data_IF_897269245791
#
_entry.id   IF_897269245791
#
_cell.length_a   1.000
_cell.length_b   1.000
_cell.length_c   1.000
_cell.angle_alpha   90.00
_cell.angle_beta   90.00
_cell.angle_gamma   90.00
#
_symmetry.space_group_name_H-M   'P 1'
#
loop_
_entity.id
_entity.type
_entity.pdbx_description
1 polymer ?
#
# COMPACT_ATOMS: atom_id res chain seq x y z
N UNK A 1 40.10 -77.39 21.27
CA UNK A 1 40.27 -76.23 21.26
C UNK A 1 39.89 -75.32 19.82
N UNK A 2 38.83 -75.80 18.98
CA UNK A 2 38.58 -75.15 17.82
C UNK A 2 37.16 -74.69 17.64
N UNK A 3 36.04 -75.04 18.72
CA UNK A 3 34.51 -75.11 18.51
C UNK A 3 34.55 -73.36 19.53
N UNK A 4 34.78 -72.56 20.17
CA UNK A 4 34.79 -71.62 20.88
C UNK A 4 35.45 -70.24 19.39
N UNK A 5 36.13 -70.59 18.25
CA UNK A 5 36.35 -69.39 17.52
C UNK A 5 35.37 -69.44 16.48
N UNK A 6 34.30 -70.07 16.48
CA UNK A 6 33.34 -69.64 15.24
C UNK A 6 31.84 -69.17 15.65
N UNK A 7 31.65 -69.10 16.76
CA UNK A 7 30.45 -68.21 17.71
C UNK A 7 30.94 -66.56 17.30
N UNK A 8 32.33 -66.27 17.79
CA UNK A 8 32.57 -64.80 18.01
C UNK A 8 32.23 -63.79 16.49
N UNK A 9 32.62 -64.51 15.10
CA UNK A 9 32.50 -64.21 14.09
C UNK A 9 31.35 -64.13 13.40
N UNK A 10 30.16 -65.22 13.54
CA UNK A 10 28.66 -64.47 13.32
C UNK A 10 28.00 -63.59 14.29
N UNK A 11 28.12 -63.55 15.56
CA UNK A 11 27.54 -62.76 15.93
C UNK A 11 27.98 -60.99 15.86
N UNK A 12 29.28 -60.95 15.72
CA UNK A 12 29.71 -59.42 14.96
C UNK A 12 29.32 -58.98 13.99
N UNK A 13 29.12 -59.89 12.36
CA UNK A 13 28.22 -59.21 11.27
C UNK A 13 27.07 -59.09 11.55
N UNK A 14 26.18 -59.81 11.95
CA UNK A 14 24.62 -60.07 12.04
C UNK A 14 24.72 -58.38 12.92
N UNK A 15 25.07 -58.07 14.19
CA UNK A 15 25.07 -56.40 14.73
C UNK A 15 25.47 -55.47 13.96
N UNK A 16 26.63 -55.47 13.04
CA UNK A 16 26.63 -54.08 11.96
C UNK A 16 25.59 -54.14 10.54
N UNK A 17 24.70 -55.02 10.63
CA UNK A 17 23.44 -54.84 9.47
C UNK A 17 21.98 -54.28 9.72
N UNK A 18 21.93 -54.41 11.18
CA UNK A 18 21.09 -54.04 11.93
C UNK A 18 20.57 -52.40 12.40
N UNK A 19 22.62 -51.86 12.42
CA UNK A 19 22.33 -50.33 12.28
C UNK A 19 22.32 -49.81 11.37
N UNK A 20 22.87 -50.52 10.29
CA UNK A 20 22.32 -49.94 8.37
C UNK A 20 20.87 -49.47 8.44
N UNK A 21 20.10 -50.41 9.14
CA UNK A 21 18.30 -49.79 8.46
C UNK A 21 17.87 -48.84 10.05
N UNK A 22 18.37 -48.51 10.34
CA UNK A 22 17.73 -47.77 11.31
C UNK A 22 18.10 -46.15 10.89
N UNK A 23 19.23 -45.93 9.92
CA UNK A 23 19.05 -44.68 9.41
C UNK A 23 18.58 -44.26 8.08
N UNK A 24 18.27 -44.87 7.48
CA UNK A 24 16.92 -44.85 6.22
C UNK A 24 15.53 -43.83 6.92
N UNK A 25 15.13 -44.30 7.66
CA UNK A 25 13.90 -43.64 8.83
C UNK A 25 13.79 -42.62 9.38
N UNK A 26 15.05 -41.73 9.03
CA UNK A 26 15.45 -40.20 9.89
C UNK A 26 15.20 -39.30 8.56
N UNK A 27 15.20 -40.04 7.45
CA UNK A 27 15.85 -38.94 6.21
C UNK A 27 14.29 -39.14 5.44
N UNK A 28 12.65 -38.96 6.32
CA UNK A 28 11.46 -38.87 5.17
C UNK A 28 10.60 -37.99 6.09
N UNK A 29 11.45 -37.21 7.17
CA UNK A 29 10.32 -36.09 7.67
C UNK A 29 11.22 -34.79 7.87
N UNK A 30 11.12 -34.60 6.40
CA UNK A 30 11.10 -33.31 5.88
C UNK A 30 10.12 -33.53 4.55
N UNK A 31 9.13 -34.02 4.75
CA UNK A 31 8.39 -33.93 3.57
C UNK A 31 7.76 -32.35 3.28
N UNK A 32 7.73 -31.82 2.79
CA UNK A 32 8.26 -30.63 2.16
C UNK A 32 6.48 -29.86 2.61
N UNK A 33 6.37 -29.30 3.87
CA UNK A 33 5.17 -28.50 3.93
C UNK A 33 5.38 -26.82 3.68
N UNK A 34 5.49 -26.55 2.48
CA UNK A 34 6.38 -25.49 1.81
C UNK A 34 5.87 -24.83 0.29
N UNK A 35 4.60 -25.47 0.22
CA UNK A 35 3.62 -25.31 -0.88
C UNK A 35 2.83 -24.28 -1.41
N UNK A 36 1.94 -23.68 -0.39
CA UNK A 36 0.51 -23.48 -0.37
C UNK A 36 0.65 -22.12 0.37
N UNK A 37 1.74 -21.66 0.99
CA UNK A 37 1.58 -20.25 2.06
C UNK A 37 2.87 -19.59 1.23
N UNK A 38 3.50 -19.78 0.82
CA UNK A 38 4.98 -18.96 0.43
C UNK A 38 4.96 -17.98 -0.38
N UNK A 39 3.47 -17.76 -1.72
CA UNK A 39 3.63 -17.23 -2.37
C UNK A 39 2.79 -16.25 -2.66
N UNK A 40 2.69 -15.25 -1.26
CA UNK A 40 1.50 -14.32 -1.08
C UNK A 40 2.78 -13.40 -0.38
N UNK A 41 3.15 -12.28 -1.19
CA UNK A 41 3.69 -11.15 -0.34
C UNK A 41 2.69 -10.29 0.64
N UNK A 42 2.87 -10.02 1.49
CA UNK A 42 2.39 -9.32 2.41
C UNK A 42 1.65 -7.83 2.10
N UNK A 43 0.63 -7.53 1.97
CA UNK A 43 0.16 -6.12 1.61
C UNK A 43 1.12 -5.40 2.48
N UNK A 44 1.39 -4.14 1.54
CA UNK A 44 2.44 -3.29 1.81
C UNK A 44 1.68 -1.78 1.75
N UNK A 45 2.05 -0.53 2.66
CA UNK A 45 1.52 0.20 2.58
C UNK A 45 2.45 1.55 0.97
N UNK A 46 2.14 1.75 0.34
CA UNK A 46 2.78 3.00 -0.49
C UNK A 46 2.25 4.46 0.15
N UNK A 47 3.06 5.15 0.64
CA UNK A 47 2.78 6.55 1.14
C UNK A 47 3.42 7.38 0.18
N UNK A 48 2.10 8.67 0.01
CA UNK A 48 2.44 9.53 -1.05
C UNK A 48 2.10 10.93 -0.21
N UNK A 49 3.04 11.94 -0.38
CA UNK A 49 2.83 13.16 0.51
C UNK A 49 3.42 14.36 -0.92
N UNK A 50 2.32 15.36 -0.66
CA UNK A 50 2.89 16.61 -1.31
C UNK A 50 2.25 17.63 -0.95
N UNK A 51 2.83 19.18 -1.13
CA UNK A 51 2.32 20.42 -0.41
C UNK A 51 1.42 20.85 -1.85
N UNK A 52 0.64 21.56 -1.73
CA UNK A 52 -0.58 22.30 -2.62
C UNK A 52 -0.48 23.78 -1.61
N UNK A 53 -0.61 24.55 -2.68
CA UNK A 53 -0.84 26.42 -2.41
C UNK A 53 -2.02 26.93 -3.00
N UNK A 54 -3.25 26.79 -2.79
CA UNK A 54 -4.84 27.08 -2.72
C UNK A 54 -5.11 28.67 -2.93
N UNK A 55 -5.08 29.35 -3.45
CA UNK A 55 -5.91 30.97 -3.81
C UNK A 55 -7.57 30.92 -3.04
N UNK A 56 -7.52 31.23 -2.09
CA UNK A 56 -8.86 31.71 -1.73
C UNK A 56 -10.06 32.38 -2.46
N UNK A 57 -9.28 33.07 -2.65
CA UNK A 57 -9.79 34.35 -3.40
C UNK A 57 -11.08 33.87 -4.76
N UNK A 58 -10.93 32.81 -5.65
CA UNK A 58 -11.41 32.00 -6.47
C UNK A 58 -12.13 30.81 -5.86
N UNK A 59 -12.18 30.66 -4.83
CA UNK A 59 -12.82 29.29 -3.76
C UNK A 59 -14.26 29.85 -3.49
N UNK A 60 -15.24 28.93 -4.08
CA UNK A 60 -16.42 29.30 -4.10
C UNK A 60 -17.16 28.58 -2.51
N UNK A 61 -17.96 29.40 -2.11
CA UNK A 61 -18.73 29.26 -1.30
C UNK A 61 -19.91 28.55 -1.43
N UNK A 62 -20.41 28.64 -2.71
CA UNK A 62 -21.41 27.22 -3.16
C UNK A 62 -21.36 26.27 -3.98
N UNK A 63 -20.20 26.20 -4.52
CA UNK A 63 -19.97 25.92 -5.60
C UNK A 63 -18.73 25.10 -5.23
N UNK A 64 -18.07 24.17 -5.70
CA UNK A 64 -16.69 23.11 -5.78
C UNK A 64 -16.05 23.99 -6.98
N UNK A 65 -15.15 24.34 -6.28
CA UNK A 65 -13.70 24.59 -6.93
C UNK A 65 -12.99 23.65 -7.24
N UNK A 66 -12.02 23.59 -8.61
CA UNK A 66 -11.47 22.58 -8.67
C UNK A 66 -9.82 23.06 -9.04
N UNK A 67 -8.76 22.46 -8.11
CA UNK A 67 -7.38 22.58 -8.52
C UNK A 67 -7.09 22.24 -9.46
N UNK A 68 -5.65 22.64 -9.88
CA UNK A 68 -4.95 21.58 -11.14
C UNK A 68 -4.84 19.79 -11.02
N UNK A 69 -4.48 19.71 -11.57
CA UNK A 69 -3.80 17.86 -11.69
C UNK A 69 -2.49 18.18 -10.39
N UNK A 70 -2.68 17.09 -9.54
CA UNK A 70 -1.43 17.03 -8.82
C UNK A 70 -0.74 15.72 -9.22
N UNK A 71 0.26 15.22 -9.73
CA UNK A 71 0.54 14.40 -10.28
C UNK A 71 1.04 13.18 -8.91
N UNK A 72 0.73 12.63 -9.14
CA UNK A 72 1.58 11.22 -7.92
C UNK A 72 2.64 10.63 -8.14
N UNK A 73 2.87 10.89 -9.35
CA UNK A 73 4.50 9.96 -10.08
C UNK A 73 4.65 8.78 -9.33
N UNK A 74 3.96 8.06 -8.70
CA UNK A 74 4.07 6.34 -7.83
C UNK A 74 4.22 5.34 -8.92
N UNK A 75 5.79 5.31 -9.13
CA UNK A 75 6.60 3.83 -10.00
C UNK A 75 5.95 2.81 -8.80
N UNK A 76 4.64 2.20 -9.04
CA UNK A 76 4.16 0.53 -8.36
C UNK A 76 5.39 -0.43 -8.73
N UNK A 77 5.86 -0.59 -10.02
CA UNK A 77 6.25 -1.54 -10.41
C UNK A 77 7.44 -1.55 -9.82
N UNK A 78 8.08 -0.27 -9.43
CA UNK A 78 9.41 -0.54 -8.57
C UNK A 78 9.33 -0.58 -7.19
N UNK A 79 8.50 -0.28 -6.78
CA UNK A 79 7.55 -0.42 -5.28
C UNK A 79 7.67 -1.38 -5.01
N UNK A 80 6.89 -2.64 -5.71
CA UNK A 80 6.60 -4.08 -5.92
C UNK A 80 8.31 -4.42 -5.65
N UNK A 81 9.16 -4.38 -6.60
CA UNK A 81 10.26 -4.89 -7.11
C UNK A 81 11.30 -4.92 -5.54
N UNK A 82 10.96 -3.91 -5.07
CA UNK A 82 11.63 -3.05 -3.49
C UNK A 82 11.16 -3.61 -2.49
N UNK A 83 10.34 -4.96 -2.90
CA UNK A 83 9.48 -4.97 -1.67
C UNK A 83 10.08 -7.04 -1.79
N UNK A 84 10.36 -7.17 -3.36
CA UNK A 84 10.29 -8.65 -3.50
C UNK A 84 10.65 -8.38 -5.00
N UNK A 85 11.79 -8.89 -5.65
CA UNK A 85 12.44 -8.36 -6.48
C UNK A 85 11.35 -9.79 -8.02
N UNK A 86 10.98 -11.14 -7.31
CA UNK A 86 10.19 -11.58 -7.80
C UNK A 86 8.64 -11.33 -8.85
N UNK A 87 8.49 -10.09 -8.02
CA UNK A 87 7.08 -9.70 -8.48
C UNK A 87 7.56 -8.40 -9.14
N UNK A 88 6.01 -8.19 -9.90
CA UNK A 88 6.13 -6.78 -10.82
C UNK A 88 4.52 -6.30 -10.98
N UNK A 89 4.59 -4.98 -11.26
CA UNK A 89 3.17 -4.43 -11.74
C UNK A 89 2.02 -5.68 -12.31
N UNK A 90 2.50 -6.54 -13.00
CA UNK A 90 1.87 -7.67 -13.78
C UNK A 90 1.26 -8.57 -12.46
N UNK A 91 1.86 -8.69 -11.42
CA UNK A 91 1.04 -9.35 -10.26
C UNK A 91 0.53 -8.51 -8.75
N UNK A 92 -0.22 -7.30 -9.74
CA UNK A 92 -0.97 -6.63 -9.33
C UNK A 92 -2.02 -7.13 -8.89
N UNK A 93 -2.58 -7.33 -7.58
CA UNK A 93 -4.06 -7.62 -7.30
C UNK A 93 -5.24 -6.84 -6.81
N UNK A 94 -4.41 -5.61 -5.91
CA UNK A 94 -5.11 -4.91 -5.55
C UNK A 94 -4.79 -3.82 -4.79
N UNK A 95 -4.94 -2.63 -5.21
CA UNK A 95 -4.70 -0.74 -4.67
C UNK A 95 -5.80 -0.64 -3.96
N UNK A 96 -5.66 -0.27 -2.54
CA UNK A 96 -7.20 1.06 -1.97
C UNK A 96 -6.24 1.53 -1.44
N UNK A 97 -6.73 2.43 -1.21
CA UNK A 97 -6.61 3.69 -0.22
C UNK A 97 -7.12 3.66 0.87
N UNK A 98 -5.89 4.07 2.02
CA UNK A 98 -5.70 3.54 3.20
C UNK A 98 -6.70 4.70 4.28
N UNK A 99 -5.74 5.79 3.65
CA UNK A 99 -5.97 6.80 4.47
C UNK A 99 -5.79 7.79 3.50
N UNK A 100 -5.90 9.47 3.83
CA UNK A 100 -5.94 10.75 3.43
C UNK A 100 -6.12 11.49 4.44
N UNK A 101 -5.46 12.38 4.40
CA UNK A 101 -5.47 13.67 5.51
C UNK A 101 -4.68 14.82 4.60
N UNK A 102 -4.85 16.39 5.31
CA UNK A 102 -4.33 17.52 4.81
C UNK A 102 -4.23 18.19 5.97
N UNK A 103 -2.78 18.24 6.25
CA UNK A 103 -2.13 19.12 7.45
C UNK A 103 -1.92 20.99 7.31
N UNK A 104 -2.50 21.57 7.57
CA UNK A 104 -2.29 23.08 7.84
C UNK A 104 -0.67 23.31 7.59
N UNK A 105 0.22 23.79 6.73
CA UNK A 105 1.00 24.56 6.62
C UNK A 105 1.46 26.02 7.03
N UNK A 106 1.37 26.72 6.10
CA UNK A 106 0.73 28.29 6.31
C UNK A 106 -0.06 28.90 5.60
N UNK A 107 -0.37 30.36 5.85
CA UNK A 107 -1.29 31.13 4.88
C UNK A 107 -0.68 32.29 5.46
N UNK A 108 -1.07 33.28 4.34
CA UNK A 108 -0.54 34.93 3.93
C UNK A 108 -1.22 35.83 5.18
N UNK A 109 -2.52 35.46 5.50
CA UNK A 109 -3.44 36.10 5.92
C UNK A 109 -4.20 35.17 7.69
N UNK A 110 -2.87 34.14 7.57
CA UNK A 110 -3.40 33.75 8.96
C UNK A 110 -4.71 32.88 9.06
N UNK A 111 -5.31 32.35 7.43
CA UNK A 111 -6.34 31.81 7.14
C UNK A 111 -5.86 30.09 7.55
N UNK A 112 -6.74 29.19 8.31
CA UNK A 112 -6.58 28.02 8.78
C UNK A 112 -7.78 27.15 7.66
N UNK A 113 -7.64 25.62 7.80
CA UNK A 113 -8.42 24.86 6.79
C UNK A 113 -9.75 24.84 7.55
N UNK A 114 -10.23 25.60 8.46
CA UNK A 114 -12.29 25.58 8.98
C UNK A 114 -12.34 26.35 7.84
N UNK A 115 -11.40 27.21 6.88
CA UNK A 115 -12.22 27.92 5.97
C UNK A 115 -13.09 26.72 4.73
N UNK A 116 -12.41 25.54 4.92
CA UNK A 116 -12.65 24.57 3.71
C UNK A 116 -13.56 23.77 4.62
N UNK A 117 -15.05 24.07 3.88
CA UNK A 117 -16.25 24.00 4.38
C UNK A 117 -16.49 22.42 4.02
N UNK A 118 -16.26 21.69 2.62
CA UNK A 118 -16.61 20.73 1.83
C UNK A 118 -15.35 20.32 1.40
N UNK A 119 -14.91 18.83 0.75
CA UNK A 119 -13.73 19.03 -0.12
C UNK A 119 -13.64 17.39 -0.63
N UNK A 120 -13.47 17.19 -1.79
CA UNK A 120 -13.32 15.61 -2.59
C UNK A 120 -11.89 15.82 -3.10
N UNK A 121 -11.67 14.34 -2.95
CA UNK A 121 -10.80 13.72 -3.78
C UNK A 121 -11.17 12.90 -4.65
N UNK A 122 -10.07 13.79 -6.04
CA UNK A 122 -10.47 11.95 -7.30
C UNK A 122 -9.28 11.42 -7.91
N UNK A 123 -9.26 10.57 -7.68
CA UNK A 123 -8.26 9.87 -8.84
C UNK A 123 -8.10 10.57 -10.56
N UNK A 124 -7.47 10.23 -11.09
CA UNK A 124 -6.99 9.96 -12.99
C UNK A 124 -6.19 9.90 -13.59
N UNK A 125 -5.83 8.80 -13.85
CA UNK A 125 -5.35 8.09 -15.37
C UNK A 125 -5.51 7.60 -15.99
N UNK A 126 -5.13 8.22 -17.13
CA UNK A 126 -4.76 7.62 -18.83
C UNK A 126 -6.18 6.51 -19.22
N UNK A 127 -6.80 7.40 -19.78
CA UNK A 127 -8.20 6.05 -20.58
C UNK A 127 -8.54 5.53 -18.89
N UNK A 128 -9.08 6.16 -17.83
CA UNK A 128 -10.08 6.22 -17.60
C UNK A 128 -10.89 7.17 -16.65
N UNK A 129 -12.25 6.97 -16.62
CA UNK A 129 -13.12 8.05 -15.91
C UNK A 129 -12.38 8.59 -14.68
N UNK A 130 -12.61 9.66 -14.28
CA UNK A 130 -12.30 10.34 -13.32
C UNK A 130 -13.22 9.59 -12.13
N UNK A 131 -12.11 9.11 -11.02
CA UNK A 131 -12.87 8.43 -9.95
C UNK A 131 -12.93 8.87 -8.37
N UNK A 132 -13.65 9.26 -7.98
CA UNK A 132 -14.06 9.99 -6.30
C UNK A 132 -13.35 8.97 -5.22
N UNK A 133 -12.21 9.46 -4.40
CA UNK A 133 -11.72 8.35 -3.73
C UNK A 133 -11.80 9.31 -2.27
N UNK A 134 -12.21 10.14 -1.93
CA UNK A 134 -12.17 10.84 -0.85
C UNK A 134 -13.20 12.04 -0.53
N UNK A 135 -13.92 12.07 0.54
CA UNK A 135 -14.52 12.99 1.05
C UNK A 135 -14.53 13.13 2.02
N UNK A 136 -14.85 14.71 2.31
CA UNK A 136 -14.47 15.76 3.41
C UNK A 136 -15.83 16.07 3.09
N UNK A 137 -16.96 16.80 4.99
CA UNK A 137 -18.15 17.44 5.06
C UNK A 137 -18.04 18.13 5.69
N UNK A 138 -18.39 19.48 5.84
CA UNK A 138 -18.69 19.99 7.18
C UNK A 138 -17.43 20.29 7.95
N UNK A 139 -16.24 20.30 7.51
CA UNK A 139 -15.43 20.34 8.32
C UNK A 139 -15.27 21.37 9.08
N UNK A 140 -14.76 21.81 10.06
CA UNK A 140 -14.27 22.59 11.12
C UNK A 140 -13.19 22.73 11.60
N UNK A 141 -12.26 22.02 11.57
CA UNK A 141 -11.16 21.68 12.34
C UNK A 141 -10.07 22.92 11.19
N UNK A 142 -8.87 23.53 12.06
CA UNK A 142 -8.37 24.91 11.84
C UNK A 142 -6.86 23.87 11.20
N UNK A 143 -6.13 22.60 11.74
CA UNK A 143 -5.51 22.12 11.29
C UNK A 143 -5.05 21.03 10.92
N UNK A 144 -5.81 19.83 10.59
CA UNK A 144 -6.33 19.25 9.79
C UNK A 144 -7.51 18.66 9.49
N UNK A 145 -7.21 18.22 8.04
CA UNK A 145 -8.74 17.41 7.28
C UNK A 145 -8.22 16.32 6.78
N UNK A 146 -9.03 15.10 8.19
CA UNK A 146 -9.39 13.85 7.81
C UNK A 146 -10.53 13.27 6.67
N UNK A 147 -10.14 12.51 5.83
CA UNK A 147 -11.15 12.53 4.84
C UNK A 147 -12.05 11.15 5.22
N UNK A 148 -13.14 10.64 4.60
CA UNK A 148 -13.64 9.65 4.65
C UNK A 148 -13.72 9.08 3.16
N UNK A 149 -12.56 7.81 3.97
CA UNK A 149 -12.03 7.17 2.24
C UNK A 149 -13.28 5.82 2.17
N UNK A 150 -13.36 5.49 0.71
CA UNK A 150 -14.36 4.22 0.49
C UNK A 150 -13.65 3.27 0.42
N UNK A 151 -13.84 1.95 0.71
CA UNK A 151 -13.50 0.91 0.51
C UNK A 151 -13.29 0.54 -1.07
N UNK A 152 -12.60 1.21 -1.61
CA UNK A 152 -12.48 1.06 -3.08
C UNK A 152 -11.47 0.41 -3.77
N UNK A 153 -11.71 -0.31 -4.63
CA UNK A 153 -10.32 -0.89 -5.54
C UNK A 153 -9.98 0.23 -6.65
N UNK A 154 -8.93 0.64 -6.41
CA UNK A 154 -8.14 1.45 -7.72
C UNK A 154 -6.53 1.34 -8.49
N UNK A 155 -7.12 -0.49 -8.84
CA UNK A 155 -6.07 -1.13 -9.67
C UNK A 155 -5.54 -0.16 -10.46
N UNK A 156 -5.97 0.07 -11.76
CA UNK A 156 -6.53 0.20 -13.01
C UNK A 156 -5.81 1.67 -12.93
N UNK A 157 -5.89 2.94 -12.13
CA UNK A 157 -5.35 3.87 -11.61
C UNK A 157 -3.72 3.83 -11.82
N UNK A 158 -3.31 2.44 -11.15
CA UNK A 158 -2.00 2.46 -10.76
C UNK A 158 -1.33 1.32 -11.95
N UNK A 159 -1.66 0.94 -12.94
CA UNK A 159 -1.01 0.25 -13.55
C UNK A 159 -0.26 1.03 -15.04
N UNK A 160 -0.75 2.73 -13.96
CA UNK A 160 0.81 3.95 -15.16
C UNK A 160 1.07 4.16 -13.98
N UNK A 161 2.29 5.21 -14.41
CA UNK A 161 2.66 6.01 -13.15
C UNK A 161 2.07 7.62 -13.48
N UNK A 162 1.78 7.46 -14.67
CA UNK A 162 1.02 8.86 -15.52
C UNK A 162 -0.52 8.80 -14.57
N UNK A 163 -0.83 8.81 -13.24
CA UNK A 163 -1.68 8.94 -12.38
C UNK A 163 -1.50 10.43 -11.77
N UNK A 164 -2.98 11.03 -11.44
CA UNK A 164 -2.94 12.42 -10.78
C UNK A 164 -4.31 12.42 -10.03
N UNK A 165 -3.99 13.13 -8.67
CA UNK A 165 -5.24 13.72 -7.96
C UNK A 165 -5.34 14.86 -7.97
N UNK A 166 -7.11 15.17 -8.15
CA UNK A 166 -7.66 15.90 -8.26
C UNK A 166 -8.43 16.70 -6.90
N UNK A 167 -8.37 18.01 -6.57
CA UNK A 167 -8.57 18.08 -5.25
C UNK A 167 -9.83 19.58 -5.47
N UNK A 168 -11.04 19.19 -5.28
CA UNK A 168 -12.45 19.99 -5.33
C UNK A 168 -12.92 20.20 -3.90
N UNK A 169 -12.75 21.67 -3.74
CA UNK A 169 -12.67 22.67 -2.16
C UNK A 169 -13.66 23.60 -2.49
N UNK A 170 -14.91 23.22 -1.94
CA UNK A 170 -15.86 24.67 -1.36
C UNK A 170 -15.40 24.92 0.13
N UNK A 171 -15.78 26.32 -0.09
CA UNK A 171 -15.14 27.07 1.29
C UNK A 171 -16.32 27.42 1.74
N UNK A 172 -15.98 27.75 3.82
CA UNK A 172 -16.99 28.46 4.22
C UNK A 172 -17.80 29.53 4.35
N UNK A 173 -16.35 30.64 3.95
CA UNK A 173 -16.34 31.51 3.72
C UNK A 173 -15.54 32.13 2.82
N UNK A 174 -15.75 33.48 2.34
CA UNK A 174 -15.26 34.25 1.10
C UNK A 174 -12.99 34.83 1.95
N UNK A 175 -12.51 33.72 1.35
CA UNK A 175 -11.51 34.52 2.09
C UNK A 175 -10.38 34.96 0.49
N UNK A 176 -9.63 36.02 0.75
CA UNK A 176 -8.68 36.41 -0.14
C UNK A 176 -7.17 36.21 0.10
N UNK A 177 -7.03 35.07 0.88
CA UNK A 177 -5.36 34.22 1.18
C UNK A 177 -5.11 32.96 0.62
N UNK A 178 -4.10 32.32 0.40
CA UNK A 178 -3.29 31.74 -0.21
C UNK A 178 -2.97 30.64 1.00
N UNK A 179 -3.52 29.84 0.98
CA UNK A 179 -3.66 28.43 1.90
C UNK A 179 -2.51 27.65 1.80
N UNK A 180 -1.39 27.19 2.34
CA UNK A 180 -0.08 26.02 1.65
C UNK A 180 -0.35 24.62 2.73
N UNK A 181 -0.87 23.68 2.28
CA UNK A 181 -1.68 22.35 2.73
C UNK A 181 -0.11 21.37 2.53
N UNK A 182 -0.69 20.64 3.03
CA UNK A 182 0.48 19.06 2.88
C UNK A 182 -0.73 18.15 3.10
N UNK A 183 -0.48 17.73 1.93
CA UNK A 183 -1.84 16.15 1.33
C UNK A 183 -1.05 15.22 1.93
N UNK A 184 -1.40 14.21 2.79
CA UNK A 184 -0.86 12.80 3.01
C UNK A 184 -1.67 11.41 2.68
N UNK A 185 -1.18 10.63 1.95
CA UNK A 185 -2.15 9.54 1.80
C UNK A 185 -1.08 8.27 1.85
N UNK A 186 -2.19 7.12 1.94
CA UNK A 186 -1.15 5.70 2.00
C UNK A 186 -2.48 4.86 1.35
N UNK A 187 -1.48 4.24 0.67
CA UNK A 187 -2.37 3.02 -0.87
C UNK A 187 -1.86 2.23 -0.06
N UNK A 188 -2.70 0.78 -0.05
CA UNK A 188 -2.55 -0.15 0.38
C UNK A 188 -2.41 -1.07 -0.46
N UNK A 189 -1.28 -1.70 -1.00
CA UNK A 189 -1.12 -2.90 -2.69
C UNK A 189 -1.30 -4.58 -2.00
N UNK A 190 -1.69 -5.20 -2.77
CA UNK A 190 -1.21 -6.63 -2.55
C UNK A 190 -1.25 -6.87 -3.62
N UNK A 191 0.11 -7.52 -3.82
CA UNK A 191 0.06 -8.76 -5.26
C UNK A 191 0.40 -9.92 -4.64
N UNK A 192 0.04 -10.85 -5.54
CA UNK A 192 0.05 -12.18 -5.79
C UNK A 192 0.45 -12.69 -6.96
N UNK A 193 0.96 -14.23 -7.23
CA UNK A 193 1.78 -14.51 -8.07
C UNK A 193 0.13 -15.22 -9.31
#
# INVERSE_FOLDING_TARGET
MQTLKILKKSVMKKLSLIMGMLVLFFTTSCRDIVNSVLDVLPPFDVPFTTTLAVPFANVSTTTYTRTPEIPMNIDLDAKIKQNNPNYSINNLKSVKMSTLDIEYVSSQFDTKLDVIKNARIYIKAPNQPEKLIATVANNTNQNNITFSVPDEELINYFRTNQNSLIFEIQANAVSADQITMKMNSGFKVKVQL
#
